data_IF_773454225910
#
_entry.id   IF_773454225910
#
_cell.length_a   1.000
_cell.length_b   1.000
_cell.length_c   1.000
_cell.angle_alpha   90.00
_cell.angle_beta   90.00
_cell.angle_gamma   90.00
#
_symmetry.space_group_name_H-M   'P 1'
#
loop_
_entity.id
_entity.type
_entity.pdbx_description
1 polymer ?
#
# COMPACT_ATOMS: atom_id res chain seq x y z
N UNK A 1 6.04 18.99 -15.41
CA UNK A 1 5.14 18.23 -14.74
C UNK A 1 5.50 18.73 -13.39
N UNK A 2 4.72 20.07 -13.36
CA UNK A 2 4.36 20.25 -11.83
C UNK A 2 3.98 19.66 -10.44
N UNK A 3 4.82 19.21 -9.88
CA UNK A 3 4.63 18.39 -8.67
C UNK A 3 3.86 19.80 -8.01
N UNK A 4 2.90 19.80 -7.08
CA UNK A 4 2.18 20.29 -6.88
C UNK A 4 2.52 20.94 -5.56
N UNK A 5 3.13 22.23 -4.99
CA UNK A 5 3.54 22.48 -3.69
C UNK A 5 2.86 22.20 -2.42
N UNK A 6 3.22 20.42 -2.20
CA UNK A 6 2.71 19.61 -1.10
C UNK A 6 2.80 20.49 0.54
N UNK A 7 2.18 21.37 0.91
CA UNK A 7 2.10 21.49 2.47
C UNK A 7 1.11 21.21 2.89
N UNK A 8 1.84 19.94 3.32
CA UNK A 8 1.38 18.77 4.47
C UNK A 8 1.91 19.04 5.90
N UNK A 9 1.05 18.90 6.99
CA UNK A 9 1.38 19.31 8.05
C UNK A 9 1.13 17.49 8.52
N UNK A 10 2.76 17.49 9.22
CA UNK A 10 3.33 16.50 9.28
C UNK A 10 2.93 15.97 10.92
N UNK A 11 1.66 15.25 10.94
CA UNK A 11 0.96 14.45 12.32
C UNK A 11 1.66 13.00 12.34
N UNK A 12 2.96 12.88 12.15
CA UNK A 12 3.85 11.72 12.64
C UNK A 12 4.55 12.16 13.34
N UNK A 13 4.86 11.19 14.26
CA UNK A 13 6.05 11.13 15.63
C UNK A 13 7.06 9.63 15.10
N UNK A 14 8.00 10.07 15.68
CA UNK A 14 8.98 9.03 15.81
C UNK A 14 8.94 9.08 17.22
N UNK A 15 8.81 7.68 17.93
CA UNK A 15 8.72 7.37 19.01
C UNK A 15 9.74 6.74 19.87
N UNK A 16 10.79 6.22 19.30
CA UNK A 16 12.20 6.23 19.72
C UNK A 16 13.26 7.57 19.71
N UNK A 17 14.17 7.49 20.60
CA UNK A 17 15.02 7.83 20.70
C UNK A 17 15.83 7.72 19.03
N UNK A 18 16.79 8.12 17.82
CA UNK A 18 17.53 8.00 16.98
C UNK A 18 19.05 8.20 17.20
N UNK A 19 19.56 6.96 16.90
CA UNK A 19 20.77 7.62 16.38
C UNK A 19 21.38 8.33 15.24
N UNK A 20 22.60 8.56 15.10
CA UNK A 20 23.28 8.99 13.60
C UNK A 20 22.78 8.47 12.58
N UNK A 21 23.05 7.04 12.72
CA UNK A 21 22.65 6.59 11.25
C UNK A 21 21.15 6.18 11.01
N UNK A 22 20.04 6.74 11.69
CA UNK A 22 18.57 6.33 11.92
C UNK A 22 18.78 7.93 11.48
N UNK A 23 19.32 8.94 11.75
CA UNK A 23 19.18 10.54 11.53
C UNK A 23 19.04 10.41 10.12
N UNK A 24 20.14 9.59 9.42
CA UNK A 24 19.96 9.92 8.06
C UNK A 24 19.42 9.45 6.92
N UNK A 25 18.42 8.24 7.45
CA UNK A 25 17.40 7.86 7.01
C UNK A 25 15.86 8.64 6.75
N UNK A 26 15.78 9.36 8.51
CA UNK A 26 14.66 9.22 8.92
C UNK A 26 14.65 10.96 8.74
N UNK A 27 15.07 11.34 7.72
CA UNK A 27 15.06 12.92 7.35
C UNK A 27 13.53 13.41 7.36
N UNK A 28 14.02 15.27 7.38
CA UNK A 28 11.99 15.60 8.01
C UNK A 28 11.34 15.62 6.51
N UNK A 29 12.67 15.21 5.00
CA UNK A 29 11.79 15.19 3.65
C UNK A 29 11.35 13.81 3.59
N UNK A 30 12.12 12.66 4.17
CA UNK A 30 11.80 11.37 4.03
C UNK A 30 10.34 10.55 4.98
N UNK A 31 10.40 11.56 6.53
CA UNK A 31 9.43 11.55 7.41
C UNK A 31 8.31 12.39 6.44
N UNK A 32 8.29 13.39 5.88
CA UNK A 32 7.34 14.05 4.68
C UNK A 32 6.49 13.41 4.12
N UNK A 33 7.05 12.42 3.49
CA UNK A 33 7.11 11.67 2.70
C UNK A 33 6.09 10.41 2.84
N UNK A 34 6.76 9.96 3.85
CA UNK A 34 6.29 8.73 4.55
C UNK A 34 4.79 9.02 5.12
N UNK A 35 4.43 10.32 5.91
CA UNK A 35 3.20 10.86 6.32
C UNK A 35 2.19 10.81 4.76
N UNK A 36 2.74 11.30 3.92
CA UNK A 36 1.84 11.40 3.23
C UNK A 36 1.77 10.17 2.28
N UNK A 37 2.33 9.00 1.85
CA UNK A 37 2.09 8.08 1.42
C UNK A 37 0.88 7.08 2.85
N UNK A 38 1.08 7.53 3.94
CA UNK A 38 0.24 7.00 4.90
C UNK A 38 -0.87 7.57 4.80
N UNK A 39 -1.36 8.89 4.40
CA UNK A 39 -2.57 9.94 4.36
C UNK A 39 -3.14 9.07 3.46
N UNK A 40 -2.40 9.29 2.31
CA UNK A 40 -2.98 8.56 0.97
C UNK A 40 -3.27 7.67 1.17
N UNK A 41 -2.80 6.39 0.98
CA UNK A 41 -3.21 5.15 1.01
C UNK A 41 -3.48 4.24 2.80
N UNK A 42 -3.73 4.86 3.82
CA UNK A 42 -4.30 3.59 4.82
C UNK A 42 -5.21 3.51 5.46
N UNK A 43 -6.42 4.34 4.95
CA UNK A 43 -7.62 4.33 4.73
C UNK A 43 -8.15 2.93 3.66
N UNK A 44 -7.57 2.55 2.31
CA UNK A 44 -7.47 1.42 1.79
C UNK A 44 -7.24 0.22 2.59
N UNK A 45 -5.74 0.49 2.93
CA UNK A 45 -4.99 -0.70 3.55
C UNK A 45 -5.76 -1.34 4.39
N UNK A 46 -6.51 -0.37 5.53
CA UNK A 46 -7.58 -0.65 6.43
C UNK A 46 -8.81 -1.70 6.12
N UNK A 47 -9.32 -0.98 5.20
CA UNK A 47 -10.38 -1.72 4.25
C UNK A 47 -10.19 -3.13 3.87
N UNK A 48 -9.11 -3.46 3.12
CA UNK A 48 -8.59 -4.61 2.64
C UNK A 48 -7.80 -5.47 3.26
N UNK A 49 -7.94 -5.22 5.03
CA UNK A 49 -7.52 -5.78 5.59
C UNK A 49 -8.80 -6.67 6.47
N UNK A 50 -9.65 -5.85 6.42
CA UNK A 50 -11.63 -6.24 6.90
C UNK A 50 -11.73 -6.96 5.78
N UNK A 51 -11.70 -6.76 4.76
CA UNK A 51 -12.04 -7.84 3.39
C UNK A 51 -11.51 -9.38 3.59
N UNK A 52 -10.08 -9.03 4.27
CA UNK A 52 -9.15 -10.25 4.42
C UNK A 52 -10.18 -11.47 5.42
N UNK A 53 -10.35 -10.61 6.61
CA UNK A 53 -11.07 -11.50 7.65
C UNK A 53 -12.14 -12.01 7.36
N UNK A 54 -13.18 -11.24 6.51
CA UNK A 54 -15.22 -11.61 5.70
C UNK A 54 -14.19 -12.54 4.77
N UNK A 55 -13.37 -12.58 3.82
CA UNK A 55 -13.16 -13.65 2.90
C UNK A 55 -12.88 -14.94 3.38
N UNK A 56 -12.18 -15.37 4.58
CA UNK A 56 -11.66 -15.90 5.82
C UNK A 56 -12.74 -16.57 5.96
N UNK A 57 -13.52 -16.11 6.79
CA UNK A 57 -14.71 -16.34 7.25
C UNK A 57 -15.75 -17.21 6.54
N UNK A 58 -15.63 -16.74 5.33
CA UNK A 58 -16.30 -17.29 4.08
C UNK A 58 -15.89 -18.63 3.67
N UNK A 59 -14.55 -18.90 3.73
CA UNK A 59 -13.80 -19.93 3.50
C UNK A 59 -14.17 -20.97 4.71
N UNK A 60 -14.07 -20.81 5.44
CA UNK A 60 -14.38 -21.66 7.14
C UNK A 60 -15.86 -22.05 6.96
N UNK A 61 -16.71 -21.12 6.73
CA UNK A 61 -18.37 -21.78 6.16
C UNK A 61 -18.32 -22.49 5.45
N UNK A 62 -17.03 -22.87 4.65
CA UNK A 62 -16.51 -23.94 3.28
C UNK A 62 -17.09 -24.01 1.75
N UNK A 63 -16.89 -21.89 1.58
CA UNK A 63 -16.88 -21.75 0.14
C UNK A 63 -15.32 -21.63 -0.09
N UNK A 64 -14.78 -22.68 -0.90
CA UNK A 64 -13.16 -23.22 -0.51
C UNK A 64 -12.86 -21.98 -2.25
N UNK A 65 -11.39 -21.35 -2.14
CA UNK A 65 -11.27 -20.76 -3.23
C UNK A 65 -11.63 -21.65 -4.53
N UNK A 66 -11.91 -20.46 -5.40
CA UNK A 66 -12.03 -21.16 -6.81
C UNK A 66 -11.68 -20.03 -8.09
N UNK A 67 -11.43 -20.03 -9.48
CA UNK A 67 -11.01 -18.75 -9.90
C UNK A 67 -12.39 -18.31 -10.42
N UNK A 68 -12.04 -16.72 -10.36
CA UNK A 68 -13.30 -15.63 -10.38
C UNK A 68 -13.82 -15.82 -11.69
N UNK A 69 -14.89 -15.66 -12.13
CA UNK A 69 -15.41 -15.75 -13.73
C UNK A 69 -15.15 -14.03 -14.28
N UNK A 70 -15.22 -13.50 -13.10
CA UNK A 70 -15.35 -11.90 -13.80
C UNK A 70 -13.85 -11.58 -14.08
N UNK A 71 -12.96 -12.73 -13.68
CA UNK A 71 -11.52 -12.14 -14.61
C UNK A 71 -10.83 -12.85 -15.48
N UNK A 72 -11.77 -13.83 -16.02
CA UNK A 72 -12.04 -14.91 -17.00
C UNK A 72 -11.18 -14.18 -18.74
N UNK A 73 -11.64 -12.88 -18.89
CA UNK A 73 -11.32 -12.05 -20.05
C UNK A 73 -9.59 -11.87 -20.03
N UNK A 74 -9.41 -11.81 -18.54
CA UNK A 74 -7.51 -11.13 -18.46
C UNK A 74 -6.83 -12.56 -18.71
N UNK A 75 -7.41 -13.23 -18.61
CA UNK A 75 -6.79 -14.59 -17.81
C UNK A 75 -6.60 -15.15 -19.30
N UNK A 76 -7.44 -15.15 -20.54
CA UNK A 76 -7.39 -15.81 -21.47
C UNK A 76 -6.37 -14.77 -22.62
N UNK A 77 -6.53 -13.45 -22.43
CA UNK A 77 -6.26 -12.42 -22.70
C UNK A 77 -4.54 -12.74 -23.69
N UNK A 78 -3.58 -12.12 -24.53
CA UNK A 78 -2.64 -12.24 -24.52
C UNK A 78 -1.40 -10.82 -24.35
N UNK A 79 -1.32 -11.06 -22.84
CA UNK A 79 -0.90 -9.55 -22.02
C UNK A 79 0.80 -9.67 -21.38
N UNK A 80 1.73 -9.00 -21.39
CA UNK A 80 2.50 -9.05 -20.55
C UNK A 80 3.17 -8.23 -19.74
N UNK A 81 4.01 -8.18 -18.96
CA UNK A 81 4.19 -7.30 -17.83
C UNK A 81 4.67 -6.19 -18.70
N UNK A 82 4.92 -4.88 -17.83
CA UNK A 82 5.95 -3.77 -18.16
C UNK A 82 7.14 -4.41 -18.23
N UNK A 83 8.19 -3.48 -19.25
CA UNK A 83 9.81 -3.60 -19.41
C UNK A 83 10.65 -3.99 -18.66
N UNK A 84 11.60 -4.93 -18.25
CA UNK A 84 12.45 -5.15 -17.54
C UNK A 84 13.29 -3.65 -17.55
N UNK A 85 13.91 -3.46 -16.56
CA UNK A 85 14.93 -2.59 -16.19
C UNK A 85 16.25 -2.86 -16.98
N UNK A 86 16.97 -1.80 -17.32
CA UNK A 86 18.64 -3.09 -17.15
C UNK A 86 19.29 -2.80 -15.92
#
# INVERSE_FOLDING_TARGET
MDCPEMDLEINSKVLCVTNDEQETILTPEAIKFASFLHNKFNNTRLELLENRIVRQDEIDAGLMPDFLPETESMRQDDWETAPIPR
#
